data_IF_654761601470
#
_entry.id   IF_654761601470
#
_cell.length_a   1.000
_cell.length_b   1.000
_cell.length_c   1.000
_cell.angle_alpha   90.00
_cell.angle_beta   90.00
_cell.angle_gamma   90.00
#
_symmetry.space_group_name_H-M   'P 1'
#
loop_
_entity.id
_entity.type
_entity.pdbx_description
1 polymer ?
#
# COMPACT_ATOMS: atom_id res chain seq x y z
N UNK A 1 9.68 6.65 35.68
CA UNK A 1 9.48 7.79 35.30
C UNK A 1 8.04 7.87 34.18
N UNK A 2 7.20 9.07 34.65
CA UNK A 2 6.22 9.58 34.01
C UNK A 2 6.54 9.66 32.40
N UNK A 3 5.62 10.05 31.82
CA UNK A 3 5.77 9.73 30.62
C UNK A 3 5.79 11.45 30.22
N UNK A 4 6.61 11.68 29.52
CA UNK A 4 6.84 13.45 29.28
C UNK A 4 5.24 13.86 28.32
N UNK A 5 4.65 14.84 29.02
CA UNK A 5 3.25 15.71 28.13
C UNK A 5 3.29 15.74 27.03
N UNK A 6 2.08 14.97 26.14
CA UNK A 6 2.20 15.60 25.19
C UNK A 6 2.39 16.67 24.14
N UNK A 7 3.05 16.59 23.40
CA UNK A 7 3.32 18.06 22.24
C UNK A 7 2.22 18.80 21.72
N UNK A 8 2.54 19.99 21.98
CA UNK A 8 1.41 21.06 20.71
C UNK A 8 1.98 21.06 19.45
N UNK A 9 2.83 20.61 18.88
CA UNK A 9 3.03 19.86 17.75
C UNK A 9 2.02 19.07 16.94
N UNK A 10 1.66 20.61 15.83
CA UNK A 10 0.78 19.72 14.70
C UNK A 10 1.61 18.44 13.59
N UNK A 11 1.36 17.34 13.92
CA UNK A 11 1.07 16.31 12.69
C UNK A 11 0.60 16.08 11.32
N UNK A 12 0.42 16.50 10.68
CA UNK A 12 -0.61 16.01 9.65
C UNK A 12 -0.27 14.74 8.38
N UNK A 13 -0.79 13.92 8.93
CA UNK A 13 -0.37 12.94 8.16
C UNK A 13 -1.49 12.20 6.81
N UNK A 14 -1.52 12.53 5.95
CA UNK A 14 -2.20 12.13 4.10
C UNK A 14 -2.06 11.09 3.93
N UNK A 15 -2.98 10.16 3.89
CA UNK A 15 -3.07 8.97 3.44
C UNK A 15 -3.12 7.98 4.50
N UNK A 16 -3.91 7.15 4.85
CA UNK A 16 -4.27 6.34 5.97
C UNK A 16 -4.21 4.62 5.66
N UNK A 17 -3.40 4.54 4.31
CA UNK A 17 -2.80 3.05 4.01
C UNK A 17 -1.32 2.56 5.12
N UNK A 18 -1.34 1.58 4.90
CA UNK A 18 0.14 0.88 5.79
C UNK A 18 0.86 1.63 6.23
N UNK A 19 1.36 2.65 5.98
CA UNK A 19 2.36 3.88 6.31
C UNK A 19 1.79 4.70 7.27
N UNK A 20 0.85 5.31 6.52
CA UNK A 20 0.28 6.68 7.52
C UNK A 20 -0.54 6.34 8.59
N UNK A 21 -0.98 4.95 8.37
CA UNK A 21 -1.75 4.73 9.56
C UNK A 21 -1.00 4.54 10.63
N UNK A 22 0.59 3.81 10.46
CA UNK A 22 1.54 3.61 11.68
C UNK A 22 2.12 4.71 11.86
N UNK A 23 2.36 5.89 11.04
CA UNK A 23 2.85 6.91 11.43
C UNK A 23 2.34 7.34 12.34
N UNK A 24 0.56 8.11 11.99
CA UNK A 24 -0.43 8.56 12.90
C UNK A 24 -0.74 7.39 14.21
N UNK A 25 -0.54 6.39 14.01
CA UNK A 25 -0.35 5.30 15.33
C UNK A 25 0.43 5.70 16.43
N UNK A 26 1.74 5.72 16.06
CA UNK A 26 2.97 6.08 16.54
C UNK A 26 3.12 7.12 17.12
N UNK A 27 2.02 8.37 16.54
CA UNK A 27 2.61 9.88 17.01
C UNK A 27 1.37 10.17 17.98
N UNK A 28 0.24 9.47 17.83
CA UNK A 28 -1.20 9.86 18.77
C UNK A 28 -0.65 10.23 19.99
N UNK A 29 0.16 9.34 20.82
CA UNK A 29 0.71 9.74 22.06
C UNK A 29 1.47 11.09 22.56
N UNK A 30 2.21 11.78 21.64
CA UNK A 30 3.03 12.49 21.53
C UNK A 30 3.13 13.70 20.81
N UNK A 31 2.24 14.00 20.11
CA UNK A 31 1.46 14.91 19.20
C UNK A 31 0.49 15.45 19.09
N UNK A 32 -0.23 16.09 18.70
CA UNK A 32 -1.36 16.36 17.96
C UNK A 32 -1.21 16.17 16.65
N UNK A 33 -2.34 14.77 16.04
CA UNK A 33 -2.31 13.92 15.13
C UNK A 33 -3.31 14.14 14.11
N UNK A 34 -3.03 14.51 13.11
CA UNK A 34 -4.88 14.93 12.04
C UNK A 34 -4.13 13.91 10.50
N UNK A 35 -5.13 13.08 10.84
CA UNK A 35 -5.41 12.23 9.77
C UNK A 35 -5.86 12.63 8.67
N UNK A 36 -5.47 12.57 7.74
CA UNK A 36 -6.83 12.95 6.42
C UNK A 36 -6.34 11.75 5.35
N UNK A 37 -7.98 11.11 5.33
CA UNK A 37 -7.48 9.69 4.27
C UNK A 37 -9.23 9.77 4.04
N UNK A 38 -9.57 9.73 2.83
CA UNK A 38 -10.69 9.54 2.37
C UNK A 38 -11.79 8.00 2.81
N UNK A 39 -10.90 7.12 2.69
CA UNK A 39 -11.47 5.73 3.78
C UNK A 39 -11.44 5.88 5.14
N UNK A 40 -12.91 5.26 5.69
CA UNK A 40 -12.97 5.22 6.70
C UNK A 40 -12.21 4.08 7.56
N UNK A 41 -11.45 3.27 6.55
CA UNK A 41 -10.97 2.30 7.36
C UNK A 41 -8.94 1.80 6.35
N UNK A 42 -8.31 1.28 7.45
CA UNK A 42 -7.28 0.42 7.07
C UNK A 42 -7.27 -0.81 6.31
N UNK A 43 -7.45 -0.15 4.75
CA UNK A 43 -7.10 -1.50 4.17
C UNK A 43 -5.56 -2.77 3.90
N UNK A 44 -5.62 -3.39 4.89
CA UNK A 44 -4.28 -4.42 4.43
C UNK A 44 -4.36 -4.71 3.21
N UNK A 45 -3.38 -4.64 2.29
CA UNK A 45 -3.22 -4.53 0.55
C UNK A 45 -3.49 -6.15 0.16
N UNK A 46 -2.22 -6.27 0.99
CA UNK A 46 -1.99 -7.87 0.57
C UNK A 46 -2.87 -9.22 0.64
N UNK A 47 -3.92 -8.73 1.69
CA UNK A 47 -5.40 -9.36 1.73
C UNK A 47 -6.36 -9.27 0.83
N UNK A 48 -6.30 -8.06 -0.08
CA UNK A 48 -6.79 -7.52 -0.99
C UNK A 48 -7.92 -9.25 -1.94
N UNK A 49 -6.58 -9.92 -2.54
CA UNK A 49 -7.32 -10.85 -3.34
C UNK A 49 -7.43 -11.49 -3.00
N UNK A 50 -7.36 -11.90 -1.27
CA UNK A 50 -8.41 -13.04 -0.59
C UNK A 50 -9.32 -12.96 -0.10
N UNK A 51 -9.52 -11.55 0.27
CA UNK A 51 -10.94 -10.94 0.31
C UNK A 51 -12.68 -10.94 -0.50
N UNK A 52 -11.80 -10.73 -2.14
CA UNK A 52 -12.46 -11.48 -3.44
C UNK A 52 -12.96 -12.68 -3.18
N UNK A 53 -12.60 -13.60 -3.06
CA UNK A 53 -12.46 -14.90 -2.69
C UNK A 53 -13.04 -15.79 -1.68
N UNK A 54 -12.84 -15.09 -0.64
CA UNK A 54 -12.97 -15.20 0.71
C UNK A 54 -13.64 -14.20 1.81
N UNK A 55 -15.00 -13.89 1.56
CA UNK A 55 -15.37 -12.35 1.64
C UNK A 55 -15.41 -12.37 3.38
N UNK A 56 -15.54 -13.78 4.27
CA UNK A 56 -15.14 -13.64 5.73
C UNK A 56 -14.01 -13.28 6.26
N UNK A 57 -12.82 -13.21 5.34
CA UNK A 57 -11.33 -13.26 5.28
C UNK A 57 -11.52 -11.25 5.36
N UNK A 58 -12.31 -10.93 4.59
CA UNK A 58 -11.99 -9.19 4.64
C UNK A 58 -12.33 -8.37 5.84
N UNK A 59 -13.04 -8.97 6.83
CA UNK A 59 -13.14 -9.09 8.19
C UNK A 59 -12.01 -7.93 8.91
N UNK A 60 -11.65 -9.26 8.40
CA UNK A 60 -10.18 -9.02 9.18
C UNK A 60 -9.01 -8.05 8.62
N UNK A 61 -9.38 -7.49 7.50
CA UNK A 61 -7.99 -6.89 6.50
C UNK A 61 -8.84 -5.65 6.79
N UNK A 62 -10.06 -5.10 6.66
CA UNK A 62 -10.42 -3.68 6.57
C UNK A 62 -10.88 -3.51 8.56
N UNK A 63 -9.75 -2.45 8.97
CA UNK A 63 -10.46 -2.03 10.21
C UNK A 63 -10.72 -0.74 10.15
N UNK A 64 -11.57 -0.08 10.82
CA UNK A 64 -12.08 1.07 11.20
C UNK A 64 -10.69 1.97 11.23
N UNK A 65 -10.63 3.23 11.07
CA UNK A 65 -9.35 4.00 11.51
C UNK A 65 -9.87 4.20 13.37
N UNK A 66 -11.23 4.59 13.53
CA UNK A 66 -11.34 4.78 14.95
C UNK A 66 -11.31 3.60 15.91
N UNK A 67 -10.99 2.76 15.68
CA UNK A 67 -10.68 1.26 16.27
C UNK A 67 -9.28 1.41 17.05
N UNK A 68 -7.99 2.07 16.49
CA UNK A 68 -7.23 1.91 16.93
C UNK A 68 -5.91 3.26 17.05
N UNK A 69 -6.90 4.48 16.48
CA UNK A 69 -6.30 5.86 16.64
C UNK A 69 -7.75 6.88 17.76
N UNK A 70 -6.80 5.96 18.64
CA UNK A 70 -7.98 6.89 19.85
C UNK A 70 -7.57 8.58 20.35
N UNK A 71 -6.43 8.53 19.94
CA UNK A 71 -6.01 10.07 19.98
C UNK A 71 -5.69 10.78 19.02
N UNK A 72 -6.15 10.63 17.70
CA UNK A 72 -6.10 11.68 16.27
C UNK A 72 -7.22 12.04 15.52
N UNK A 73 -7.67 13.19 15.60
CA UNK A 73 -8.56 13.69 14.84
C UNK A 73 -8.34 13.72 13.14
N UNK A 74 -9.49 12.39 12.78
CA UNK A 74 -9.09 11.97 11.45
C UNK A 74 -10.81 12.92 10.86
N UNK A 75 -9.62 13.28 9.31
CA UNK A 75 -10.95 14.08 8.48
C UNK A 75 -10.99 12.92 7.17
N UNK A 76 -12.00 12.40 7.03
CA UNK A 76 -12.24 11.44 5.72
C UNK A 76 -12.87 12.46 4.43
N UNK A 77 -11.87 13.00 4.06
CA UNK A 77 -11.33 13.68 2.61
C UNK A 77 -10.02 13.69 1.84
N UNK A 78 -9.93 13.66 1.02
CA UNK A 78 -8.99 13.89 -0.05
C UNK A 78 -8.29 15.35 0.15
N UNK A 79 -7.13 14.77 0.41
CA UNK A 79 -6.40 16.12 -0.05
C UNK A 79 -6.30 16.44 -1.10
N UNK A 80 -6.18 17.90 -1.65
CA UNK A 80 -6.15 18.48 -3.16
C UNK A 80 -5.44 19.24 -3.46
N UNK A 81 -4.59 20.15 -2.23
CA UNK A 81 -3.11 20.67 -2.84
C UNK A 81 -2.52 20.79 -1.13
N UNK A 82 -1.49 21.56 -1.36
CA UNK A 82 -0.39 21.68 -0.19
C UNK A 82 -0.20 22.69 -0.57
N UNK A 83 0.09 23.56 0.67
CA UNK A 83 1.25 25.23 0.31
C UNK A 83 2.18 24.61 1.87
N UNK A 84 3.17 25.69 1.99
CA UNK A 84 4.23 25.24 2.93
C UNK A 84 3.52 25.27 4.21
N UNK A 85 2.90 25.69 4.52
CA UNK A 85 1.92 25.85 5.83
C UNK A 85 0.46 24.87 5.78
N UNK A 86 0.22 24.90 5.28
CA UNK A 86 -1.03 23.84 5.30
C UNK A 86 -1.73 22.67 3.84
N UNK A 87 -1.88 21.59 4.23
CA UNK A 87 -2.89 20.77 3.20
C UNK A 87 -4.47 21.13 3.25
N UNK A 88 -4.11 21.38 1.55
CA UNK A 88 -6.03 22.23 1.48
C UNK A 88 -7.02 20.49 0.96
N UNK A 89 -8.31 20.41 1.23
CA UNK A 89 -9.09 19.67 1.55
C UNK A 89 -10.21 19.43 0.51
N UNK A 90 -10.54 18.39 -0.15
CA UNK A 90 -11.81 18.26 -1.21
C UNK A 90 -13.25 19.05 -0.90
N UNK A 91 -13.18 19.02 0.44
CA UNK A 91 -15.14 19.48 1.10
C UNK A 91 -14.01 21.10 1.56
N UNK A 92 -13.33 21.91 0.94
CA UNK A 92 -13.02 22.83 0.63
C UNK A 92 -12.44 23.51 2.00
N UNK A 93 -12.23 22.69 3.54
CA UNK A 93 -11.25 22.95 4.40
C UNK A 93 -9.52 22.93 4.06
N UNK A 94 -9.19 23.16 5.33
CA UNK A 94 -7.34 23.29 5.33
C UNK A 94 -6.86 22.57 6.68
N UNK A 95 -5.86 22.50 6.45
CA UNK A 95 -5.25 21.83 8.17
C UNK A 95 -3.77 22.30 8.14
N UNK A 96 -4.11 23.16 9.31
CA UNK A 96 -1.93 23.81 9.10
C UNK A 96 -1.04 22.48 9.86
N UNK A 97 0.33 22.47 9.59
CA UNK A 97 1.17 21.78 10.78
C UNK A 97 2.38 22.17 10.75
N UNK A 98 2.90 21.63 11.77
CA UNK A 98 4.33 21.92 12.02
C UNK A 98 5.10 20.90 11.38
N UNK A 99 4.53 19.61 10.86
CA UNK A 99 4.96 18.64 9.99
C UNK A 99 4.60 18.12 9.44
N UNK A 100 4.48 17.78 8.04
CA UNK A 100 3.72 16.85 7.11
C UNK A 100 4.46 15.62 6.86
N UNK A 101 3.34 14.79 6.63
CA UNK A 101 3.92 13.22 5.98
C UNK A 101 2.73 12.83 5.26
N UNK A 102 3.45 12.70 3.67
CA UNK A 102 2.99 11.85 2.98
C UNK A 102 2.89 10.71 2.02
N UNK A 103 2.00 9.93 2.57
CA UNK A 103 1.86 8.16 2.64
C UNK A 103 1.01 7.84 1.29
N UNK A 104 0.02 8.81 0.56
CA UNK A 104 -0.97 8.36 0.12
C UNK A 104 -0.49 7.40 -1.28
N UNK A 105 0.62 6.60 -1.42
CA UNK A 105 1.14 5.32 -1.94
C UNK A 105 0.68 5.45 -3.29
N UNK A 106 -0.05 5.03 -3.69
CA UNK A 106 -1.19 4.84 -4.95
C UNK A 106 -2.67 5.65 -4.89
N UNK A 107 -2.87 5.90 -6.45
CA UNK A 107 -4.11 6.40 -6.56
C UNK A 107 -5.36 4.86 -5.96
N UNK A 108 -6.07 5.17 -5.69
CA UNK A 108 -7.07 4.21 -5.18
C UNK A 108 -8.33 4.69 -5.43
N UNK A 109 -9.01 3.45 -5.62
CA UNK A 109 -10.18 3.65 -6.14
C UNK A 109 -11.54 2.79 -5.31
N UNK A 110 -10.99 2.41 -4.68
CA UNK A 110 -12.10 1.52 -3.59
C UNK A 110 -12.49 2.56 -2.63
N UNK A 111 -13.77 1.98 -2.64
CA UNK A 111 -14.85 2.58 -1.65
C UNK A 111 -14.49 3.17 -0.32
N UNK A 112 -14.76 4.44 -0.03
CA UNK A 112 -14.80 5.01 0.97
C UNK A 112 -14.86 4.29 2.19
N UNK A 113 -15.89 3.70 2.19
CA UNK A 113 -16.85 3.55 3.74
C UNK A 113 -16.71 1.91 3.55
N UNK A 114 -15.84 0.88 4.81
CA UNK A 114 -15.70 0.17 4.98
C UNK A 114 -16.73 -1.12 4.68
N UNK A 115 -18.11 -0.90 5.18
CA UNK A 115 -18.83 -1.60 5.31
C UNK A 115 -19.98 -1.59 3.69
N UNK A 116 -19.77 -1.02 3.05
CA UNK A 116 -20.15 -0.82 1.41
C UNK A 116 -19.06 -2.04 0.64
N UNK A 117 -17.61 -1.68 1.28
CA UNK A 117 -16.25 -2.46 0.76
C UNK A 117 -16.33 -3.67 1.00
N UNK A 118 -16.77 -4.23 2.30
CA UNK A 118 -17.09 -5.90 2.67
C UNK A 118 -18.21 -6.48 1.89
N UNK A 119 -19.27 -5.40 1.48
CA UNK A 119 -20.10 -5.82 0.40
C UNK A 119 -19.85 -6.50 -1.01
N UNK A 120 -19.20 -5.08 -1.20
CA UNK A 120 -18.30 -5.41 -2.83
C UNK A 120 -17.50 -6.71 -2.66
N UNK A 121 -16.20 -7.07 -1.66
CA UNK A 121 -16.05 -8.26 -1.68
C UNK A 121 -16.95 -9.84 -1.79
N UNK A 122 -18.08 -9.88 -1.16
CA UNK A 122 -19.03 -10.38 -1.25
C UNK A 122 -19.39 -10.40 -2.95
N UNK A 123 -19.94 -9.43 -3.68
CA UNK A 123 -20.52 -9.30 -5.04
C UNK A 123 -19.26 -9.88 -6.08
N UNK A 124 -17.75 -9.53 -5.49
CA UNK A 124 -16.59 -10.03 -6.27
C UNK A 124 -16.89 -11.37 -6.07
N UNK A 125 -17.34 -12.27 -4.83
CA UNK A 125 -17.15 -13.57 -4.92
C UNK A 125 -17.99 -14.29 -5.72
N UNK A 126 -19.18 -13.55 -5.29
CA UNK A 126 -20.05 -14.21 -6.29
C UNK A 126 -19.94 -14.41 -7.86
N UNK A 127 -19.20 -13.46 -8.16
CA UNK A 127 -18.67 -13.13 -10.11
C UNK A 127 -17.78 -14.31 -9.85
N UNK A 128 -16.56 -14.66 -9.31
CA UNK A 128 -15.93 -15.59 -9.60
C UNK A 128 -16.00 -17.13 -9.89
N UNK A 129 -16.97 -17.56 -9.11
CA UNK A 129 -17.30 -18.88 -8.92
C UNK A 129 -17.22 -19.60 -10.81
N UNK A 130 -17.51 -18.64 -11.57
CA UNK A 130 -17.47 -19.09 -13.00
C UNK A 130 -15.99 -18.42 -14.13
N UNK A 131 -14.86 -18.03 -13.66
CA UNK A 131 -13.97 -17.11 -14.47
C UNK A 131 -12.74 -18.12 -14.23
N UNK A 132 -11.76 -18.33 -15.87
CA UNK A 132 -10.72 -18.90 -15.72
C UNK A 132 -10.12 -18.78 -16.36
N UNK A 133 -8.84 -17.34 -16.68
CA UNK A 133 -7.81 -17.09 -17.66
C UNK A 133 -7.71 -15.71 -17.01
N UNK A 134 -5.86 -16.28 -16.83
CA UNK A 134 -5.24 -15.28 -16.75
C UNK A 134 -3.90 -14.43 -17.44
N UNK A 135 -3.81 -13.63 -17.92
CA UNK A 135 -3.11 -12.63 -19.14
C UNK A 135 -1.78 -11.95 -18.05
N UNK A 136 -0.75 -11.96 -18.80
CA UNK A 136 0.50 -11.39 -18.12
C UNK A 136 1.14 -10.80 -19.27
N UNK A 137 1.70 -9.59 -19.47
CA UNK A 137 2.12 -8.69 -20.33
C UNK A 137 4.15 -9.27 -20.20
N UNK A 138 4.13 -9.73 -19.48
CA UNK A 138 6.29 -10.41 -19.46
C UNK A 138 5.93 -11.72 -19.84
N UNK A 139 7.73 -12.05 -20.02
CA UNK A 139 7.89 -12.98 -20.87
C UNK A 139 7.74 -14.34 -20.04
N UNK A 140 7.59 -14.03 -18.30
CA UNK A 140 7.21 -14.92 -17.72
C UNK A 140 6.93 -14.76 -16.87
N UNK A 141 6.13 -15.26 -15.71
CA UNK A 141 5.14 -14.66 -14.35
C UNK A 141 6.11 -14.08 -13.10
N UNK A 142 6.04 -13.03 -12.54
CA UNK A 142 6.56 -12.34 -11.79
C UNK A 142 7.99 -12.22 -11.90
N UNK A 143 8.31 -11.35 -12.85
CA UNK A 143 9.12 -10.95 -13.25
C UNK A 143 10.32 -10.31 -12.07
N UNK A 144 9.50 -9.62 -10.79
CA UNK A 144 10.10 -9.41 -9.92
C UNK A 144 11.45 -10.61 -9.12
N UNK A 145 10.94 -11.92 -9.08
CA UNK A 145 11.65 -13.30 -8.82
C UNK A 145 12.35 -13.88 -9.36
N UNK A 146 13.12 -14.91 -8.86
CA UNK A 146 14.23 -15.85 -9.97
C UNK A 146 13.09 -16.87 -11.19
N UNK A 147 13.60 -16.93 -11.60
CA UNK A 147 13.41 -17.90 -13.23
C UNK A 147 12.63 -19.21 -12.51
N UNK A 148 13.59 -19.45 -11.78
CA UNK A 148 13.01 -20.99 -11.06
C UNK A 148 11.52 -20.68 -9.72
N UNK A 149 11.76 -19.32 -9.08
CA UNK A 149 10.53 -18.88 -8.48
C UNK A 149 9.36 -18.87 -9.66
N UNK A 150 9.33 -18.12 -10.39
CA UNK A 150 8.62 -17.90 -11.34
C UNK A 150 8.30 -19.30 -12.20
N UNK A 151 8.82 -20.03 -12.46
CA UNK A 151 8.34 -21.40 -13.18
C UNK A 151 7.84 -22.02 -12.28
N UNK A 152 8.07 -22.54 -11.47
CA UNK A 152 7.18 -22.90 -9.93
C UNK A 152 5.80 -22.05 -9.90
N UNK A 153 5.30 -21.12 -9.92
CA UNK A 153 4.22 -20.46 -10.07
C UNK A 153 3.32 -21.11 -11.03
N UNK A 154 3.97 -20.86 -12.11
CA UNK A 154 3.16 -20.82 -13.24
C UNK A 154 2.97 -22.64 -13.53
N UNK A 155 3.94 -23.79 -13.03
CA UNK A 155 3.67 -25.07 -12.87
C UNK A 155 2.01 -25.36 -12.28
N UNK A 156 2.16 -24.38 -10.86
CA UNK A 156 1.24 -24.44 -10.01
C UNK A 156 0.17 -23.96 -10.41
N UNK A 157 0.11 -22.59 -11.29
CA UNK A 157 -0.97 -22.06 -12.07
C UNK A 157 -2.09 -23.36 -13.43
N UNK A 158 -1.30 -23.78 -14.03
CA UNK A 158 -1.30 -24.73 -15.03
C UNK A 158 -2.22 -25.92 -14.14
N UNK A 159 -1.62 -26.22 -12.90
CA UNK A 159 -1.89 -27.72 -12.45
C UNK A 159 -3.27 -27.35 -11.76
N UNK A 160 -3.45 -25.89 -11.42
CA UNK A 160 -5.07 -25.63 -11.17
C UNK A 160 -6.00 -25.30 -12.58
N UNK A 161 -5.79 -25.51 -13.91
CA UNK A 161 -6.08 -25.47 -14.85
C UNK A 161 -6.86 -23.63 -15.09
N UNK A 162 -5.39 -22.99 -14.97
CA UNK A 162 -5.68 -21.37 -15.31
C UNK A 162 -4.80 -21.89 -16.62
N UNK A 163 -5.19 -21.00 -17.43
CA UNK A 163 -4.85 -20.92 -18.67
C UNK A 163 -4.15 -19.50 -18.86
N UNK A 164 -2.39 -19.61 -19.05
CA UNK A 164 -1.44 -18.58 -18.87
C UNK A 164 -1.21 -17.69 -19.93
N UNK A 165 -1.66 -17.09 -20.81
CA UNK A 165 -1.09 -15.79 -21.69
C UNK A 165 0.43 -14.99 -21.34
N UNK A 166 1.00 -15.43 -21.74
CA UNK A 166 2.62 -14.31 -21.89
C UNK A 166 2.92 -14.15 -22.89
N UNK A 167 3.50 -12.65 -22.86
CA UNK A 167 3.47 -11.87 -23.74
C UNK A 167 2.75 -11.00 -24.50
N UNK A 168 1.18 -10.68 -23.63
CA UNK A 168 0.06 -10.12 -24.37
C UNK A 168 -0.25 -9.26 -23.84
N UNK A 169 -0.74 -8.41 -23.92
CA UNK A 169 -1.13 -6.96 -23.77
C UNK A 169 -2.78 -6.81 -23.53
N UNK A 170 -3.45 -6.04 -22.87
CA UNK A 170 -4.44 -5.77 -22.89
C UNK A 170 -4.62 -4.27 -22.52
N UNK A 171 -5.02 -3.66 -23.68
CA UNK A 171 -5.51 -1.79 -23.11
C UNK A 171 -6.32 -1.74 -21.89
N UNK A 172 -6.02 -0.77 -20.80
CA UNK A 172 -6.89 -1.38 -19.74
C UNK A 172 -8.26 0.08 -19.75
N UNK A 173 -7.98 0.53 -21.09
CA UNK A 173 -9.13 2.10 -21.20
C UNK A 173 -10.22 1.33 -21.87
N UNK A 174 -10.15 0.46 -22.65
CA UNK A 174 -11.08 -0.70 -23.44
C UNK A 174 -11.87 -1.84 -22.22
N UNK A 175 -11.65 -2.04 -20.59
CA UNK A 175 -12.14 -2.64 -19.90
C UNK A 175 -13.41 -2.00 -19.77
N UNK A 176 -13.55 -0.53 -19.23
CA UNK A 176 -14.62 0.12 -19.04
C UNK A 176 -15.88 0.06 -19.89
N UNK A 177 -15.61 -0.13 -21.35
CA UNK A 177 -16.59 0.45 -22.53
C UNK A 177 -16.49 -1.09 -23.20
N UNK A 178 -16.47 -2.40 -22.67
CA UNK A 178 -16.82 -3.82 -23.27
C UNK A 178 -17.52 -4.58 -23.02
N UNK A 179 -18.04 -5.58 -23.33
CA UNK A 179 -19.49 -6.33 -23.40
C UNK A 179 -18.42 -7.38 -23.29
N UNK A 180 -18.04 -7.55 -22.41
CA UNK A 180 -17.24 -9.03 -21.80
C UNK A 180 -15.84 -9.49 -22.70
N UNK A 181 -15.83 -8.58 -23.79
CA UNK A 181 -14.62 -8.73 -25.15
C UNK A 181 -13.13 -8.19 -25.57
N UNK A 182 -12.07 -8.48 -25.04
CA UNK A 182 -11.16 -7.77 -25.16
C UNK A 182 -10.47 -8.27 -26.05
N UNK A 183 -9.50 -7.46 -27.17
CA UNK A 183 -8.48 -7.03 -27.65
C UNK A 183 -7.04 -7.45 -27.25
N UNK A 184 -6.22 -8.28 -27.42
CA UNK A 184 -5.45 -8.17 -27.09
C UNK A 184 -4.10 -8.18 -27.90
N UNK A 185 -2.43 -7.44 -27.79
CA UNK A 185 -1.93 -7.23 -28.52
C UNK A 185 -1.69 -7.74 -29.40
N UNK A 186 -1.62 -9.35 -29.43
CA UNK A 186 -1.57 -10.25 -31.29
C UNK A 186 -2.68 -9.78 -32.13
N UNK A 187 -4.02 -9.38 -31.56
CA UNK A 187 -5.11 -9.17 -32.37
C UNK A 187 -6.11 -9.85 -32.15
N UNK A 188 -5.74 -11.21 -31.60
CA UNK A 188 -6.50 -12.09 -30.78
C UNK A 188 -8.18 -11.31 -30.07
N UNK A 189 -8.74 -11.85 -29.96
CA UNK A 189 -10.32 -11.56 -28.85
C UNK A 189 -10.30 -12.60 -27.87
N UNK A 190 -10.63 -11.88 -26.92
CA UNK A 190 -11.01 -13.07 -25.82
C UNK A 190 -11.80 -12.69 -25.05
N UNK A 191 -13.00 -13.22 -24.86
CA UNK A 191 -14.25 -13.19 -23.70
C UNK A 191 -14.17 -13.35 -22.22
N UNK A 192 -14.45 -12.21 -21.69
CA UNK A 192 -14.08 -12.79 -20.06
C UNK A 192 -15.74 -12.57 -18.94
N UNK A 193 -16.56 -13.43 -18.46
CA UNK A 193 -17.73 -13.05 -17.76
C UNK A 193 -17.23 -11.98 -16.50
N UNK A 194 -15.69 -12.49 -16.11
CA UNK A 194 -15.32 -11.16 -14.88
C UNK A 194 -13.57 -10.76 -15.27
N UNK A 195 -13.45 -9.93 -14.96
CA UNK A 195 -12.20 -9.25 -14.92
C UNK A 195 -11.69 -8.76 -13.91
N UNK A 196 -10.47 -9.18 -13.87
CA UNK A 196 -9.63 -8.24 -12.53
C UNK A 196 -8.43 -7.57 -12.77
N UNK A 197 -7.96 -6.25 -12.60
CA UNK A 197 -6.93 -5.43 -13.30
C UNK A 197 -5.97 -5.54 -12.37
N UNK A 198 -4.69 -6.47 -12.55
CA UNK A 198 -3.80 -7.01 -11.27
C UNK A 198 -2.37 -5.87 -11.84
N UNK A 199 -2.40 -4.89 -12.68
CA UNK A 199 -1.05 -4.59 -13.12
C UNK A 199 -0.92 -3.08 -12.30
N UNK A 200 0.05 -2.54 -12.43
CA UNK A 200 0.65 -1.10 -11.58
C UNK A 200 0.16 -0.14 -11.00
N UNK A 201 -0.60 -0.21 -10.35
CA UNK A 201 -1.07 1.32 -10.02
C UNK A 201 -0.62 2.62 -10.05
N UNK A 202 -1.12 4.14 -10.78
CA UNK A 202 -0.66 4.63 -10.41
C UNK A 202 -0.38 5.69 -9.45
N UNK A 203 1.04 6.53 -9.38
CA UNK A 203 0.91 7.08 -7.71
C UNK A 203 0.33 7.95 -7.68
N UNK A 204 0.39 7.77 -6.37
CA UNK A 204 -0.94 8.96 -5.79
C UNK A 204 -0.77 10.31 -5.26
N UNK A 205 0.50 10.95 -6.17
CA UNK A 205 1.23 12.04 -6.06
C UNK A 205 0.94 13.34 -7.24
N UNK A 206 -0.35 13.20 -7.95
CA UNK A 206 -1.28 14.05 -9.12
C UNK A 206 -1.35 14.91 -8.75
N UNK A 207 -1.93 15.39 -6.81
CA UNK A 207 -2.06 16.78 -5.95
C UNK A 207 -1.09 17.39 -6.17
N UNK A 208 0.17 16.84 -5.91
CA UNK A 208 1.51 17.44 -5.64
C UNK A 208 1.95 18.20 -6.86
N UNK A 209 1.60 17.95 -8.40
CA UNK A 209 2.36 18.55 -9.25
C UNK A 209 2.40 19.75 -9.14
N UNK A 210 1.26 20.47 -8.84
CA UNK A 210 1.06 21.90 -8.98
C UNK A 210 1.30 22.45 -7.77
N UNK A 211 2.18 22.17 -6.61
CA UNK A 211 2.61 22.46 -5.69
C UNK A 211 4.14 22.53 -4.96
N UNK A 212 4.65 23.30 -4.03
CA UNK A 212 5.98 23.90 -3.55
C UNK A 212 6.98 22.02 -3.93
N UNK A 213 6.12 21.23 -3.85
CA UNK A 213 6.64 20.04 -4.10
C UNK A 213 6.91 19.44 -5.50
N UNK A 214 6.47 20.11 -6.16
CA UNK A 214 6.91 19.96 -7.95
C UNK A 214 7.97 19.62 -8.32
N UNK A 215 8.64 19.75 -7.65
CA UNK A 215 10.50 19.78 -7.79
C UNK A 215 11.09 18.64 -7.51
N UNK A 216 10.32 18.53 -6.10
CA UNK A 216 10.96 17.07 -5.33
C UNK A 216 10.43 15.85 -6.02
N UNK A 217 9.65 15.70 -6.86
CA UNK A 217 9.07 15.08 -7.70
C UNK A 217 9.99 14.13 -8.79
N UNK A 218 10.34 13.17 -9.15
CA UNK A 218 10.92 12.19 -10.01
C UNK A 218 10.11 11.94 -11.63
N UNK A 219 11.27 11.80 -12.33
CA UNK A 219 10.39 11.21 -13.93
C UNK A 219 9.66 10.31 -14.00
N UNK A 220 8.70 9.43 -12.85
CA UNK A 220 7.80 8.40 -12.39
C UNK A 220 7.35 9.18 -11.53
N UNK A 221 6.85 10.22 -11.33
CA UNK A 221 5.65 11.12 -9.93
C UNK A 221 6.03 10.46 -8.66
N UNK A 222 7.86 10.11 -8.16
CA UNK A 222 7.80 9.66 -7.12
C UNK A 222 8.57 11.02 -6.15
N UNK A 223 8.36 11.01 -4.66
CA UNK A 223 8.84 11.87 -4.32
C UNK A 223 10.26 11.53 -3.67
N UNK A 224 10.76 12.62 -4.11
CA UNK A 224 12.49 12.33 -3.86
C UNK A 224 13.18 12.30 -2.40
N UNK A 225 13.32 11.08 -1.55
CA UNK A 225 13.46 11.75 -0.07
C UNK A 225 15.26 11.35 0.12
N UNK A 226 15.35 12.22 1.46
CA UNK A 226 16.58 11.85 1.52
C UNK A 226 16.78 10.37 2.64
N UNK A 227 18.17 10.54 3.25
CA UNK A 227 17.92 9.01 4.22
C UNK A 227 17.11 9.25 5.59
N UNK A 228 16.66 10.45 5.93
CA UNK A 228 15.77 10.20 7.04
C UNK A 228 14.59 10.06 6.57
N UNK A 229 14.12 10.37 5.45
CA UNK A 229 12.85 10.49 4.68
C UNK A 229 12.47 11.49 4.63
N UNK A 230 12.79 12.85 4.79
CA UNK A 230 12.09 13.82 4.04
C UNK A 230 12.37 13.83 2.64
N UNK A 231 11.21 14.56 2.49
CA UNK A 231 10.96 15.34 0.97
C UNK A 231 12.14 16.31 0.41
N UNK A 232 12.99 16.06 -0.62
CA UNK A 232 13.97 16.85 -1.38
C UNK A 232 13.39 18.36 -1.02
N UNK A 233 13.88 19.08 -0.31
CA UNK A 233 14.20 20.61 -0.45
C UNK A 233 13.08 21.15 0.68
N UNK A 234 12.92 20.18 1.94
CA UNK A 234 12.11 20.52 2.89
C UNK A 234 12.55 19.28 4.15
N UNK A 235 12.41 20.08 5.42
CA UNK A 235 13.31 19.87 6.56
C UNK A 235 11.84 18.87 7.85
N UNK A 236 10.73 19.87 7.27
CA UNK A 236 9.31 19.55 8.39
C UNK A 236 8.10 18.34 7.32
N UNK A 237 8.77 18.27 5.72
CA UNK A 237 7.80 17.36 5.47
C UNK A 237 8.66 16.09 4.97
N UNK A 238 7.90 14.73 5.84
CA UNK A 238 8.59 13.61 5.15
C UNK A 238 7.20 12.75 4.25
N UNK A 239 7.78 11.64 3.29
CA UNK A 239 7.37 10.55 2.60
C UNK A 239 7.51 9.31 3.04
N UNK A 240 6.46 8.75 2.69
CA UNK A 240 6.40 7.08 3.44
C UNK A 240 5.70 6.04 2.02
N UNK A 241 6.58 5.14 2.04
CA UNK A 241 5.55 3.65 0.95
C UNK A 241 5.87 3.94 -0.31
N UNK A 242 4.76 3.62 -0.88
CA UNK A 242 4.88 3.26 -2.30
C UNK A 242 5.12 4.64 -3.04
N UNK A 243 4.93 6.41 -2.88
CA UNK A 243 5.20 7.08 -3.25
C UNK A 243 7.06 7.93 -3.04
N UNK A 244 7.42 6.79 -2.20
CA UNK A 244 8.55 7.23 -2.46
C UNK A 244 9.62 6.78 -3.53
N UNK A 245 10.75 7.35 -3.77
CA UNK A 245 11.75 6.96 -4.93
C UNK A 245 12.47 6.35 -4.54
N UNK A 246 12.68 5.56 -3.34
CA UNK A 246 13.42 4.54 -2.39
C UNK A 246 13.32 3.59 -3.40
N UNK A 247 14.73 3.14 -3.57
CA UNK A 247 15.26 1.90 -4.72
C UNK A 247 14.91 0.47 -4.11
N UNK A 248 13.60 0.24 -4.02
CA UNK A 248 13.00 -0.92 -3.21
C UNK A 248 12.06 -1.38 -3.89
N UNK A 249 12.11 -3.06 -3.65
CA UNK A 249 10.55 -3.40 -4.06
C UNK A 249 9.25 -2.91 -3.22
N UNK A 250 8.48 -1.93 -3.17
CA UNK A 250 7.55 -1.53 -2.92
C UNK A 250 6.41 -2.56 -2.14
N UNK A 251 7.08 -3.22 -0.50
CA UNK A 251 6.24 -3.88 0.28
C UNK A 251 5.73 -3.10 1.31
N UNK A 252 4.58 -3.98 2.05
CA UNK A 252 4.06 -3.77 3.11
C UNK A 252 4.51 -3.43 4.37
N UNK A 253 5.76 -4.00 4.85
CA UNK A 253 6.27 -4.16 6.04
C UNK A 253 7.82 -3.19 5.91
N UNK A 254 7.79 -2.75 4.19
CA UNK A 254 8.84 -1.96 4.09
C UNK A 254 8.36 -0.74 4.42
N UNK A 255 7.15 -0.22 3.90
CA UNK A 255 6.32 1.13 4.48
C UNK A 255 5.74 0.43 6.02
N UNK A 256 5.58 0.13 6.66
CA UNK A 256 6.06 -0.02 8.07
C UNK A 256 7.19 0.69 8.55
N UNK A 257 8.23 -0.04 8.01
CA UNK A 257 9.53 0.55 8.22
C UNK A 257 9.80 2.11 8.05
N UNK A 258 9.16 2.45 6.89
CA UNK A 258 9.48 3.71 6.76
C UNK A 258 8.71 4.45 7.76
N UNK A 259 7.64 4.34 8.39
CA UNK A 259 6.46 4.96 9.59
C UNK A 259 7.58 4.91 10.33
N UNK A 260 7.66 3.86 10.89
CA UNK A 260 8.67 3.85 12.40
C UNK A 260 9.90 4.64 12.32
N UNK A 261 10.62 5.22 11.13
CA UNK A 261 11.85 5.81 11.11
C UNK A 261 11.07 6.89 11.09
N UNK A 262 10.31 7.71 10.43
CA UNK A 262 9.60 9.33 10.28
C UNK A 262 9.47 9.52 11.66
N UNK A 263 8.26 8.44 12.24
CA UNK A 263 7.76 8.69 13.28
C UNK A 263 8.65 8.93 14.93
N UNK A 264 9.90 8.06 14.38
CA UNK A 264 11.05 8.70 15.75
C UNK A 264 11.94 10.03 15.14
N UNK A 265 11.80 10.31 13.96
CA UNK A 265 12.37 11.22 13.68
C UNK A 265 11.51 12.94 13.88
N UNK A 266 10.43 12.37 13.47
CA UNK A 266 9.42 13.54 14.24
C UNK A 266 9.44 13.73 15.58
N UNK A 267 9.28 12.52 16.53
CA UNK A 267 9.54 12.51 17.89
C UNK A 267 10.89 13.43 18.25
N UNK A 268 12.02 13.19 18.15
CA UNK A 268 13.33 13.30 18.01
C UNK A 268 12.89 15.41 17.55
N UNK A 269 12.57 15.59 16.47
CA UNK A 269 12.56 16.91 15.81
C UNK A 269 11.77 17.64 17.02
N UNK A 270 10.24 17.11 17.51
CA UNK A 270 9.24 17.95 18.65
C UNK A 270 10.43 18.13 19.79
N UNK A 271 11.52 17.30 20.34
CA UNK A 271 11.81 17.33 21.21
C UNK A 271 13.31 18.22 21.35
N UNK A 272 13.56 19.08 20.14
CA UNK A 272 14.75 19.65 19.36
C UNK A 272 15.76 18.75 19.60
N UNK A 273 15.91 17.58 19.69
CA UNK A 273 17.06 16.95 19.15
C UNK A 273 18.15 17.00 17.88
N UNK A 274 19.12 17.40 17.93
CA UNK A 274 20.36 17.81 16.94
C UNK A 274 19.60 16.95 15.67
N UNK A 275 19.66 17.26 14.40
CA UNK A 275 19.81 16.78 13.04
C UNK A 275 20.50 15.50 12.99
N UNK A 276 22.15 15.47 13.36
CA UNK A 276 22.50 14.13 13.20
C UNK A 276 22.06 13.02 14.19
N UNK A 277 21.17 13.18 14.79
CA UNK A 277 20.55 12.47 15.60
C UNK A 277 19.40 11.30 15.09
N UNK A 278 19.04 11.70 14.12
CA UNK A 278 17.66 11.64 12.96
C UNK A 278 18.23 9.90 12.63
N UNK A 279 17.53 9.38 12.92
CA UNK A 279 17.08 7.59 12.06
C UNK A 279 17.33 7.33 10.96
N UNK A 280 18.22 7.10 10.23
CA UNK A 280 18.27 6.72 8.87
C UNK A 280 17.94 4.85 8.41
N UNK A 281 17.05 5.59 7.44
CA UNK A 281 16.64 4.23 6.90
C UNK A 281 17.60 3.93 5.45
N UNK A 282 17.72 2.63 5.24
CA UNK A 282 18.51 2.25 4.06
C UNK A 282 17.73 1.21 3.16
N UNK A 283 17.17 1.22 1.70
CA UNK A 283 16.41 0.54 1.24
C UNK A 283 17.27 -0.38 0.74
N UNK A 284 15.92 -1.63 1.61
CA UNK A 284 16.33 -3.13 0.85
C UNK A 284 16.71 -3.87 -0.40
N UNK A 285 17.19 -3.84 -1.24
CA UNK A 285 17.28 -4.21 -2.82
C UNK A 285 17.33 -5.84 -2.84
N UNK A 286 17.69 -6.36 -2.09
CA UNK A 286 17.41 -7.58 -1.13
C UNK A 286 16.62 -8.64 -0.46
N UNK A 287 14.99 -7.50 -0.88
CA UNK A 287 14.58 -7.62 0.53
C UNK A 287 13.39 -8.94 -0.21
N UNK A 288 13.04 -9.99 0.86
CA UNK A 288 12.56 -11.17 0.57
C UNK A 288 11.62 -11.14 0.08
N UNK A 289 10.79 -11.83 -1.65
CA UNK A 289 9.79 -11.99 -2.13
C UNK A 289 8.97 -13.12 -1.92
N UNK A 290 7.60 -12.92 -1.14
CA UNK A 290 6.92 -14.11 -0.71
C UNK A 290 5.49 -14.45 -1.27
N UNK A 291 5.09 -15.17 -2.42
CA UNK A 291 4.06 -15.06 -3.19
C UNK A 291 3.21 -16.47 -2.64
N UNK A 292 1.94 -16.02 -2.45
CA UNK A 292 0.89 -17.19 -2.13
C UNK A 292 0.75 -18.06 -3.17
N UNK A 293 0.45 -18.95 -3.13
CA UNK A 293 -0.05 -19.89 -4.50
C UNK A 293 -1.52 -20.63 -3.34
N UNK A 294 -2.40 -19.92 -3.06
CA UNK A 294 -3.76 -20.58 -2.69
C UNK A 294 -3.31 -20.59 -0.60
N UNK A 295 -4.51 -21.01 -0.09
CA UNK A 295 -3.94 -21.45 1.49
C UNK A 295 -2.72 -21.99 1.47
N UNK A 296 -2.51 -23.19 1.02
CA UNK A 296 -1.55 -23.92 1.00
C UNK A 296 -0.15 -24.15 0.62
N UNK A 297 0.20 -23.23 -0.60
CA UNK A 297 1.17 -23.29 -1.09
C UNK A 297 1.82 -21.83 -1.56
N UNK A 298 3.29 -21.96 -1.77
CA UNK A 298 3.57 -20.51 -1.63
C UNK A 298 4.51 -20.52 -2.53
N UNK A 299 5.84 -19.34 -2.81
CA UNK A 299 6.98 -19.63 -3.31
C UNK A 299 7.88 -18.33 -2.84
N UNK A 300 9.04 -18.87 -2.34
CA UNK A 300 9.60 -17.80 -1.46
C UNK A 300 11.10 -17.18 -2.35
N UNK A 301 11.23 -16.56 -3.03
CA UNK A 301 12.60 -15.78 -3.34
C UNK A 301 13.60 -15.23 -1.92
N UNK A 302 14.45 -15.94 -1.35
CA UNK A 302 15.20 -15.30 -1.32
C UNK A 302 16.69 -15.22 -1.74
N UNK A 303 17.62 -14.36 -1.00
CA UNK A 303 19.02 -13.63 -1.98
C UNK A 303 19.46 -14.83 -2.47
N UNK A 304 19.35 -16.30 -2.20
CA UNK A 304 20.29 -16.93 -3.00
C UNK A 304 19.90 -18.90 -3.00
N UNK A 305 18.42 -18.39 -2.75
CA UNK A 305 17.79 -19.48 -2.75
C UNK A 305 16.24 -19.17 -2.76
N UNK A 306 15.71 -20.56 -3.47
CA UNK A 306 13.93 -20.40 -3.63
C UNK A 306 13.58 -21.72 -3.18
N UNK A 307 12.68 -21.48 -2.30
CA UNK A 307 11.84 -22.49 -1.36
C UNK A 307 10.37 -22.02 -2.08
N UNK A 308 9.68 -23.32 -1.98
CA UNK A 308 8.24 -23.87 -1.96
C UNK A 308 7.22 -24.41 -1.63
N UNK A 309 6.32 -24.37 -1.86
CA UNK A 309 5.26 -25.57 -0.83
C UNK A 309 4.45 -25.45 0.30
N UNK A 310 4.87 -25.87 1.17
CA UNK A 310 4.02 -25.76 2.48
C UNK A 310 4.76 -24.61 3.30
N UNK A 311 5.93 -24.22 3.56
CA UNK A 311 7.29 -23.86 4.38
C UNK A 311 6.68 -22.21 4.14
N UNK A 312 6.61 -21.79 2.66
CA UNK A 312 6.47 -20.47 2.33
C UNK A 312 4.62 -20.20 2.78
N UNK A 313 4.08 -21.17 2.83
CA UNK A 313 2.80 -21.33 2.73
C UNK A 313 2.28 -20.53 4.18
N UNK A 314 2.88 -21.62 5.22
CA UNK A 314 3.01 -21.46 6.82
C UNK A 314 3.00 -20.03 7.34
N UNK A 315 4.00 -19.45 6.50
CA UNK A 315 4.86 -17.64 7.16
C UNK A 315 3.85 -17.02 6.72
N UNK A 316 3.02 -17.09 5.18
CA UNK A 316 2.84 -15.79 4.52
C UNK A 316 1.34 -16.42 4.13
N UNK A 317 1.10 -17.93 3.69
CA UNK A 317 0.02 -17.99 2.47
C UNK A 317 -1.39 -18.40 3.53
N UNK A 318 -1.40 -18.61 4.61
CA UNK A 318 -1.89 -19.09 5.59
C UNK A 318 -3.06 -17.68 6.29
N UNK A 319 -2.38 -16.70 6.33
CA UNK A 319 -3.16 -15.83 7.41
C UNK A 319 -3.02 -14.07 6.64
N UNK A 320 -1.91 -14.24 5.57
CA UNK A 320 -1.31 -13.26 4.96
C UNK A 320 -0.57 -11.91 5.31
N UNK A 321 -0.22 -12.57 7.28
CA UNK A 321 0.35 -11.33 7.95
C UNK A 321 -0.89 -10.73 8.17
N UNK A 322 -2.41 -10.86 8.46
CA UNK A 322 -3.17 -9.84 8.95
C UNK A 322 -3.72 -10.15 10.20
N UNK A 323 -3.22 -10.89 11.11
CA UNK A 323 -2.92 -11.13 12.40
C UNK A 323 -2.10 -10.55 13.13
N UNK A 324 -0.75 -10.48 12.47
CA UNK A 324 0.31 -9.49 12.66
C UNK A 324 0.17 -8.67 12.71
N UNK A 325 -0.24 -7.41 11.67
CA UNK A 325 -0.66 -5.88 11.18
C UNK A 325 -1.55 -5.54 12.30
N UNK A 326 -2.47 -6.47 12.79
CA UNK A 326 -3.50 -6.33 14.01
C UNK A 326 -2.60 -5.88 14.82
N UNK A 327 -2.23 -7.49 15.78
CA UNK A 327 -1.29 -6.85 16.52
C UNK A 327 -0.25 -6.02 16.93
N UNK A 328 0.19 -5.38 15.68
CA UNK A 328 1.57 -4.00 15.52
C UNK A 328 0.59 -2.71 15.94
N UNK A 329 -1.13 -2.76 15.34
CA UNK A 329 -1.62 -1.74 15.64
C UNK A 329 -2.38 -1.39 17.36
N UNK A 330 -2.44 -2.76 17.70
CA UNK A 330 -3.00 -2.84 18.95
C UNK A 330 -4.37 -3.68 19.19
N UNK A 331 -4.88 -4.60 18.24
CA UNK A 331 -5.73 -5.27 17.77
C UNK A 331 -5.65 -6.06 18.02
N UNK A 332 -6.92 -7.40 18.35
CA UNK A 332 -6.25 -8.89 18.40
C UNK A 332 -6.32 -9.56 17.08
N UNK A 333 -5.48 -10.59 17.20
CA UNK A 333 -4.63 -11.27 16.27
C UNK A 333 -6.45 -11.57 14.86
#
# INVERSE_FOLDING_TARGET
MAEPAKSSAVVVVVGGGVAGAFVAKSLQSHAQVVLIEPKDYLEIPYGELRSKVEPLFAERTLIKHTDYLTDVRIINTCATGITEKEVLTEDGGSVTYDYLVIATGHVDSATRIRDERLEEFKQDNQKIESSRLQINSGSRLLEFVGPKASKKALDWLVSKKVDVLLNETVEVTSLEASSGTYTISSGEKITADCHFVCVGKRIGSGWLSHSFLKESLDDKGRLQVDKNLRVRGSQIVFAAGDITDVPEIKQGYLAQAHAMVIAKNIKLLINGSAENKLATYTANSSAPALVSLGRKGGVAQLPCFTVSGWLPAFIKSRDLFIGKVRKEIGLKA
#
